data_IF_721846026679
#
_entry.id   IF_721846026679
#
_cell.length_a   1.000
_cell.length_b   1.000
_cell.length_c   1.000
_cell.angle_alpha   90.00
_cell.angle_beta   90.00
_cell.angle_gamma   90.00
#
_symmetry.space_group_name_H-M   'P 1'
#
loop_
_entity.id
_entity.type
_entity.pdbx_description
1 polymer ?
#
# COMPACT_ATOMS: atom_id res chain seq x y z
N UNK A 1 -1.95 -33.78 14.38
CA UNK A 1 -0.98 -33.26 13.89
C UNK A 1 -1.53 -32.59 12.64
N UNK A 2 -1.34 -31.47 12.35
CA UNK A 2 -2.10 -30.57 11.09
C UNK A 2 -0.79 -29.80 10.15
N UNK A 3 -0.68 -30.55 9.24
CA UNK A 3 0.24 -31.15 8.77
C UNK A 3 0.30 -29.23 7.73
N UNK A 4 1.43 -28.63 8.26
CA UNK A 4 1.44 -27.74 7.31
C UNK A 4 1.86 -27.33 5.97
N UNK A 5 1.65 -27.00 5.06
CA UNK A 5 2.61 -27.19 3.94
C UNK A 5 3.90 -26.56 4.33
N UNK A 6 5.25 -27.41 3.56
CA UNK A 6 6.32 -26.88 4.03
C UNK A 6 6.71 -25.69 2.97
N UNK A 7 7.20 -24.71 3.83
CA UNK A 7 7.80 -23.17 2.98
C UNK A 7 7.79 -23.47 1.53
N UNK A 8 8.93 -24.71 1.04
CA UNK A 8 9.19 -24.82 0.07
C UNK A 8 8.18 -25.57 -0.85
N UNK A 9 6.79 -25.63 -0.52
CA UNK A 9 5.92 -26.32 -1.54
C UNK A 9 5.57 -24.96 -1.82
N UNK A 10 4.76 -24.23 -0.94
CA UNK A 10 4.15 -23.01 -1.28
C UNK A 10 5.05 -22.10 -2.91
N UNK A 11 6.15 -21.89 -2.40
CA UNK A 11 7.81 -21.66 -2.91
C UNK A 11 7.42 -22.23 -4.53
N UNK A 12 7.60 -23.55 -4.28
CA UNK A 12 7.50 -24.07 -6.06
C UNK A 12 5.87 -23.35 -6.69
N UNK A 13 4.54 -23.60 -5.52
CA UNK A 13 3.47 -23.02 -6.31
C UNK A 13 3.52 -21.63 -6.91
N UNK A 14 3.94 -20.93 -6.03
CA UNK A 14 4.37 -19.48 -6.88
C UNK A 14 4.74 -19.38 -7.99
N UNK A 15 6.33 -19.88 -8.41
CA UNK A 15 6.93 -20.17 -9.47
C UNK A 15 5.96 -20.36 -10.28
N UNK A 16 5.54 -21.40 -10.49
CA UNK A 16 4.14 -22.48 -11.15
C UNK A 16 3.45 -21.22 -11.37
N UNK A 17 2.48 -20.75 -10.70
CA UNK A 17 1.45 -19.88 -11.17
C UNK A 17 2.10 -18.76 -11.43
N UNK A 18 3.38 -18.31 -11.18
CA UNK A 18 3.85 -16.90 -11.84
C UNK A 18 4.69 -16.84 -13.86
N UNK A 19 4.60 -18.25 -13.57
CA UNK A 19 4.55 -18.64 -14.68
C UNK A 19 3.26 -18.64 -15.95
N UNK A 20 2.63 -19.50 -15.39
CA UNK A 20 1.08 -19.46 -15.80
C UNK A 20 0.77 -18.35 -15.96
N UNK A 21 0.68 -16.89 -15.16
CA UNK A 21 0.37 -16.28 -15.13
C UNK A 21 0.53 -15.36 -16.48
N UNK A 22 2.13 -15.37 -16.41
CA UNK A 22 2.69 -14.44 -17.42
C UNK A 22 2.55 -15.05 -18.99
N UNK A 23 2.16 -16.49 -19.09
CA UNK A 23 2.29 -17.17 -20.16
C UNK A 23 0.42 -17.15 -21.23
N UNK A 24 -0.50 -16.79 -19.64
CA UNK A 24 -1.87 -16.47 -19.67
C UNK A 24 -1.44 -14.86 -20.25
N UNK A 25 -1.14 -14.40 -20.10
CA UNK A 25 -1.63 -12.53 -20.11
C UNK A 25 -0.20 -12.71 -21.77
N UNK A 26 0.82 -13.20 -22.32
CA UNK A 26 1.07 -13.48 -23.62
C UNK A 26 0.35 -13.81 -24.45
N UNK A 27 -0.77 -14.90 -24.46
CA UNK A 27 -1.59 -15.40 -25.03
C UNK A 27 -3.10 -14.07 -25.20
N UNK A 28 -2.90 -13.37 -23.92
CA UNK A 28 -3.75 -12.32 -24.05
C UNK A 28 -3.54 -11.37 -25.14
N UNK A 29 -2.13 -10.81 -24.92
CA UNK A 29 -1.80 -9.46 -25.92
C UNK A 29 -1.52 -9.93 -27.30
N UNK A 30 -1.42 -11.56 -27.40
CA UNK A 30 -0.34 -11.90 -28.83
C UNK A 30 -1.90 -13.38 -29.11
N UNK A 31 -2.86 -13.30 -29.26
CA UNK A 31 -3.54 -14.20 -29.78
C UNK A 31 -3.29 -14.62 -31.11
N UNK A 32 -1.91 -15.41 -31.42
CA UNK A 32 -1.67 -15.65 -32.94
C UNK A 32 -2.88 -15.88 -33.67
N UNK A 33 -2.77 -15.40 -35.02
CA UNK A 33 -4.24 -15.81 -35.77
C UNK A 33 -3.31 -16.88 -37.35
N UNK A 34 -1.88 -16.52 -37.23
CA UNK A 34 -1.22 -16.91 -38.65
C UNK A 34 0.06 -17.62 -38.60
N UNK A 35 0.02 -18.43 -39.86
CA UNK A 35 1.06 -19.25 -40.58
C UNK A 35 1.31 -20.11 -39.67
N UNK A 36 1.42 -21.65 -40.33
CA UNK A 36 2.27 -23.26 -40.74
C UNK A 36 2.83 -23.61 -39.05
N UNK A 37 3.15 -23.16 -38.14
CA UNK A 37 3.79 -23.25 -37.13
C UNK A 37 2.53 -23.08 -35.49
N UNK A 38 1.62 -24.53 -35.76
CA UNK A 38 0.79 -24.67 -34.82
C UNK A 38 0.78 -24.57 -33.26
N UNK A 39 2.10 -23.88 -32.81
CA UNK A 39 3.15 -24.22 -31.96
C UNK A 39 3.88 -22.46 -31.28
N UNK A 40 2.36 -21.71 -30.88
CA UNK A 40 3.50 -20.91 -29.74
C UNK A 40 3.53 -21.17 -28.68
N UNK A 41 4.75 -20.99 -28.27
CA UNK A 41 5.65 -20.98 -27.72
C UNK A 41 4.72 -21.13 -25.92
N UNK A 42 3.58 -19.69 -25.64
CA UNK A 42 3.00 -19.92 -24.75
C UNK A 42 2.28 -20.54 -24.70
N UNK A 43 1.38 -21.01 -25.40
CA UNK A 43 0.52 -21.96 -25.58
C UNK A 43 1.43 -23.44 -25.11
N UNK A 44 2.21 -24.31 -25.73
CA UNK A 44 2.95 -25.13 -25.15
C UNK A 44 3.15 -25.13 -23.97
N UNK A 45 3.93 -23.76 -23.44
CA UNK A 45 4.56 -23.92 -21.68
C UNK A 45 2.99 -23.81 -20.85
N UNK A 46 1.67 -23.42 -21.29
CA UNK A 46 0.16 -23.48 -20.33
C UNK A 46 0.44 -24.80 -20.46
N UNK A 47 0.29 -25.60 -21.33
CA UNK A 47 -0.52 -27.10 -21.39
C UNK A 47 1.34 -28.06 -20.82
N UNK A 48 2.30 -27.58 -20.76
CA UNK A 48 3.30 -28.49 -20.05
C UNK A 48 3.21 -28.06 -18.22
N UNK A 49 3.01 -26.62 -17.85
CA UNK A 49 2.15 -26.50 -16.67
C UNK A 49 1.05 -26.49 -15.94
N UNK A 50 0.11 -26.65 -17.15
CA UNK A 50 -1.05 -27.54 -16.47
C UNK A 50 -0.74 -29.13 -16.09
N UNK A 51 -0.14 -29.94 -16.61
CA UNK A 51 0.03 -31.12 -16.50
C UNK A 51 1.27 -31.19 -15.10
N UNK A 52 2.05 -30.21 -14.86
CA UNK A 52 2.45 -29.97 -13.55
C UNK A 52 2.12 -29.60 -12.62
N UNK A 53 1.14 -28.66 -13.13
CA UNK A 53 0.01 -27.94 -12.03
C UNK A 53 -0.87 -29.00 -11.72
N UNK A 54 -1.48 -29.89 -12.26
CA UNK A 54 -2.80 -30.96 -11.88
C UNK A 54 -2.68 -31.59 -10.56
N UNK A 55 -0.98 -31.84 -10.02
CA UNK A 55 -0.66 -32.87 -9.04
C UNK A 55 -0.49 -31.60 -7.63
N UNK A 56 -0.61 -30.50 -8.04
CA UNK A 56 -0.59 -29.21 -6.79
C UNK A 56 -1.81 -28.26 -6.83
N UNK A 57 -2.43 -28.14 -7.72
CA UNK A 57 -3.74 -27.32 -7.86
C UNK A 57 -5.06 -28.71 -7.28
N UNK A 58 -4.82 -29.61 -7.55
CA UNK A 58 -6.02 -30.67 -6.58
C UNK A 58 -5.61 -30.72 -5.17
N UNK A 59 -4.30 -30.51 -4.86
CA UNK A 59 -4.74 -30.05 -3.13
C UNK A 59 -5.35 -28.95 -2.69
N UNK A 60 -5.61 -27.94 -3.57
CA UNK A 60 -6.30 -26.89 -2.85
C UNK A 60 -8.13 -26.34 -3.52
N UNK A 61 -8.70 -26.89 -2.67
CA UNK A 61 -10.15 -26.67 -3.11
C UNK A 61 -10.19 -25.12 -3.59
N UNK A 62 -9.50 -24.09 -3.18
CA UNK A 62 -9.65 -22.67 -3.96
C UNK A 62 -9.25 -22.86 -5.58
N UNK A 63 -8.13 -23.58 -6.26
CA UNK A 63 -7.66 -24.05 -7.22
C UNK A 63 -8.56 -24.73 -8.07
N UNK A 64 -9.44 -24.89 -8.06
CA UNK A 64 -10.48 -26.04 -8.52
C UNK A 64 -10.76 -25.01 -9.92
N UNK A 65 -11.25 -24.00 -9.80
CA UNK A 65 -11.84 -22.98 -10.87
C UNK A 65 -10.61 -22.79 -11.66
N UNK A 66 -9.39 -22.51 -11.32
CA UNK A 66 -8.64 -22.32 -11.90
C UNK A 66 -8.60 -23.60 -12.75
N UNK A 67 -8.44 -24.98 -12.42
CA UNK A 67 -8.36 -26.26 -12.91
C UNK A 67 -9.52 -26.17 -14.35
N UNK A 68 -10.48 -26.08 -14.07
CA UNK A 68 -11.55 -26.05 -14.78
C UNK A 68 -11.44 -24.68 -16.14
N UNK A 69 -10.91 -23.29 -15.56
CA UNK A 69 -10.17 -23.05 -16.89
C UNK A 69 -9.34 -23.21 -17.38
N UNK A 70 -8.17 -23.77 -16.52
CA UNK A 70 -7.39 -24.52 -17.96
C UNK A 70 -7.75 -25.62 -17.86
N UNK A 71 -8.56 -26.72 -18.37
CA UNK A 71 -9.18 -27.78 -18.75
C UNK A 71 -10.22 -26.81 -19.97
N UNK A 72 -10.98 -26.06 -19.64
CA UNK A 72 -11.66 -25.23 -20.73
C UNK A 72 -10.96 -24.31 -21.71
N UNK A 73 -9.79 -23.83 -21.43
CA UNK A 73 -8.48 -23.62 -22.21
C UNK A 73 -7.74 -24.50 -23.18
N UNK A 74 -7.78 -25.97 -22.61
CA UNK A 74 -7.09 -26.92 -23.69
C UNK A 74 -8.09 -27.30 -24.62
N UNK A 75 -9.57 -27.94 -23.60
CA UNK A 75 -10.34 -28.28 -25.43
C UNK A 75 -10.78 -26.97 -25.99
N UNK A 76 -10.49 -25.78 -25.92
CA UNK A 76 -10.52 -25.10 -27.31
C UNK A 76 -9.27 -24.67 -28.43
N UNK A 77 -8.32 -25.71 -27.35
CA UNK A 77 -7.17 -25.55 -28.41
C UNK A 77 -7.32 -26.95 -29.26
N UNK A 78 -7.79 -28.18 -28.85
CA UNK A 78 -7.83 -28.91 -29.24
C UNK A 78 -9.06 -28.83 -30.26
N UNK A 79 -9.97 -27.89 -30.41
CA UNK A 79 -11.22 -27.56 -31.46
C UNK A 79 -10.74 -26.77 -32.57
N UNK A 80 -9.64 -25.86 -31.80
CA UNK A 80 -9.04 -24.93 -32.34
C UNK A 80 -8.02 -26.29 -33.75
N UNK A 81 -7.26 -26.50 -33.19
CA UNK A 81 -6.61 -27.84 -34.10
C UNK A 81 -7.14 -28.25 -34.92
N UNK A 82 -8.29 -29.06 -34.66
CA UNK A 82 -9.42 -29.83 -35.72
C UNK A 82 -10.18 -29.08 -36.48
N UNK A 83 -10.25 -27.66 -36.68
CA UNK A 83 -11.02 -26.86 -37.54
C UNK A 83 -10.03 -26.23 -38.24
N UNK A 84 -8.77 -26.93 -38.70
CA UNK A 84 -7.73 -26.36 -39.83
C UNK A 84 -8.32 -26.45 -41.34
N UNK A 85 -9.67 -26.86 -41.98
CA UNK A 85 -10.19 -26.03 -42.93
C UNK A 85 -9.83 -25.24 -43.73
N UNK A 86 -9.88 -25.07 -45.12
CA UNK A 86 -9.89 -23.87 -46.01
C UNK A 86 -11.09 -23.70 -46.18
N UNK A 87 -12.13 -22.94 -45.29
CA UNK A 87 -13.12 -22.30 -45.86
C UNK A 87 -13.92 -21.38 -44.84
N UNK A 88 -14.99 -20.72 -45.18
CA UNK A 88 -15.13 -19.36 -44.60
C UNK A 88 -16.03 -19.79 -42.61
N UNK A 89 -16.17 -20.79 -42.81
CA UNK A 89 -16.59 -21.54 -41.70
C UNK A 89 -15.61 -21.43 -40.61
N UNK A 90 -14.42 -21.90 -41.21
CA UNK A 90 -13.21 -22.33 -40.26
C UNK A 90 -12.71 -20.95 -40.09
N UNK A 91 -12.75 -19.82 -40.61
CA UNK A 91 -12.25 -18.38 -40.97
C UNK A 91 -12.90 -18.02 -39.57
N UNK A 92 -14.31 -18.24 -39.31
CA UNK A 92 -15.10 -17.27 -38.52
C UNK A 92 -15.17 -18.33 -36.89
N UNK A 93 -15.13 -19.66 -36.95
CA UNK A 93 -14.48 -20.91 -35.84
C UNK A 93 -13.07 -20.25 -35.40
N UNK A 94 -12.28 -20.10 -35.92
CA UNK A 94 -11.39 -19.79 -35.89
C UNK A 94 -10.69 -18.14 -34.94
N UNK A 95 -11.70 -17.59 -35.51
CA UNK A 95 -11.75 -15.63 -34.86
C UNK A 95 -12.50 -16.12 -33.39
N UNK A 96 -13.76 -16.82 -33.24
CA UNK A 96 -14.27 -16.87 -32.14
C UNK A 96 -13.28 -17.78 -31.28
N UNK A 97 -13.05 -19.04 -31.63
CA UNK A 97 -12.04 -19.39 -30.91
C UNK A 97 -11.09 -18.82 -30.13
N UNK A 98 -10.48 -17.82 -31.10
CA UNK A 98 -8.73 -17.13 -30.60
C UNK A 98 -9.77 -15.79 -29.72
N UNK A 99 -11.01 -15.48 -29.82
CA UNK A 99 -11.38 -14.27 -28.98
C UNK A 99 -11.88 -14.98 -27.63
N UNK A 100 -12.93 -16.62 -27.39
CA UNK A 100 -12.73 -17.35 -26.21
C UNK A 100 -11.57 -17.54 -25.47
N UNK A 101 -10.43 -18.02 -26.40
CA UNK A 101 -9.32 -18.83 -26.07
C UNK A 101 -8.21 -17.16 -24.81
N UNK A 102 -8.47 -15.91 -25.59
CA UNK A 102 -7.86 -14.73 -24.67
C UNK A 102 -8.79 -14.34 -23.56
N UNK A 103 -10.76 -14.47 -24.14
CA UNK A 103 -11.39 -14.35 -22.65
C UNK A 103 -11.13 -15.43 -21.49
N UNK A 104 -10.70 -16.96 -21.65
CA UNK A 104 -10.49 -17.75 -20.70
C UNK A 104 -9.09 -17.47 -20.17
N UNK A 105 -8.17 -16.94 -20.89
CA UNK A 105 -7.26 -16.62 -20.48
C UNK A 105 -6.56 -15.38 -19.45
N UNK A 106 -7.45 -14.19 -19.75
CA UNK A 106 -7.60 -13.01 -18.47
C UNK A 106 -8.29 -13.44 -17.28
N UNK A 107 -9.73 -14.65 -17.60
CA UNK A 107 -10.26 -15.32 -16.19
C UNK A 107 -8.83 -15.85 -15.83
N UNK A 108 -7.86 -16.75 -16.57
CA UNK A 108 -6.47 -17.27 -15.48
C UNK A 108 -6.03 -16.50 -14.85
N UNK A 109 -5.94 -15.22 -15.74
CA UNK A 109 -4.63 -14.25 -14.98
C UNK A 109 -5.33 -13.46 -13.80
N UNK A 110 -7.03 -13.79 -14.08
CA UNK A 110 -7.99 -13.00 -12.71
C UNK A 110 -7.17 -13.86 -11.25
N UNK A 111 -7.77 -15.14 -11.77
CA UNK A 111 -7.67 -16.43 -10.51
C UNK A 111 -6.64 -16.15 -9.92
N UNK A 112 -5.45 -16.71 -10.83
CA UNK A 112 -4.49 -17.03 -10.49
C UNK A 112 -3.49 -15.30 -9.32
N UNK A 113 -3.81 -14.36 -9.98
CA UNK A 113 -3.43 -13.22 -9.24
C UNK A 113 -4.41 -12.90 -8.03
N UNK A 114 -5.75 -13.34 -7.98
CA UNK A 114 -6.82 -13.48 -6.51
C UNK A 114 -5.80 -14.69 -5.28
N UNK A 115 -5.41 -15.61 -6.10
CA UNK A 115 -4.68 -16.70 -5.10
C UNK A 115 -3.45 -16.00 -4.49
N UNK A 116 -2.64 -15.12 -5.42
CA UNK A 116 -1.27 -15.03 -4.79
C UNK A 116 -1.63 -13.68 -3.61
N UNK A 117 -2.81 -12.66 -4.07
CA UNK A 117 -2.65 -11.58 -3.32
C UNK A 117 -3.75 -12.61 -1.76
N UNK A 118 -4.06 -13.71 -2.20
CA UNK A 118 -4.46 -14.25 -0.97
C UNK A 118 -3.53 -14.62 0.13
N UNK A 119 -2.75 -15.66 -0.59
CA UNK A 119 -1.78 -16.08 0.19
C UNK A 119 -0.45 -15.05 0.84
N UNK A 120 -0.50 -14.08 0.17
CA UNK A 120 0.16 -12.51 0.67
C UNK A 120 -0.47 -12.46 1.99
N UNK A 121 -1.55 -11.99 1.70
CA UNK A 121 -2.40 -11.70 3.13
C UNK A 121 -2.25 -13.12 4.23
N UNK A 122 -2.03 -14.17 3.59
CA UNK A 122 -2.17 -15.30 4.85
C UNK A 122 -0.36 -15.00 5.35
N UNK A 123 0.08 -15.53 4.78
CA UNK A 123 1.53 -14.96 5.17
C UNK A 123 2.00 -13.96 5.74
N UNK A 124 1.40 -12.64 5.69
CA UNK A 124 1.50 -11.60 6.64
C UNK A 124 0.74 -11.77 7.72
N UNK A 125 -0.24 -12.42 7.81
CA UNK A 125 -1.18 -12.74 8.93
C UNK A 125 -0.80 -13.46 9.66
N UNK A 126 0.10 -14.28 9.21
CA UNK A 126 1.20 -15.76 10.14
C UNK A 126 2.44 -14.39 10.55
N UNK A 127 2.75 -14.14 9.94
CA UNK A 127 3.67 -12.70 10.07
C UNK A 127 3.34 -12.01 11.68
N UNK A 128 2.37 -11.53 11.61
CA UNK A 128 1.16 -10.50 12.38
C UNK A 128 0.84 -11.14 14.29
N UNK A 129 0.75 -12.42 13.97
CA UNK A 129 0.41 -13.44 14.60
C UNK A 129 1.00 -13.70 15.57
N UNK A 130 2.33 -13.84 15.24
CA UNK A 130 3.81 -14.52 16.23
C UNK A 130 4.95 -13.43 15.97
N UNK A 131 4.84 -12.06 16.11
CA UNK A 131 5.73 -10.93 16.30
C UNK A 131 7.01 -11.65 17.54
N UNK A 132 6.80 -11.91 18.41
CA UNK A 132 8.25 -12.60 19.04
C UNK A 132 9.44 -13.55 18.15
N UNK A 133 8.87 -14.58 17.31
CA UNK A 133 9.61 -15.46 16.41
C UNK A 133 9.59 -15.05 15.26
N UNK A 134 9.45 -13.72 14.32
CA UNK A 134 9.72 -13.66 13.36
C UNK A 134 10.71 -12.36 13.42
N UNK A 135 12.00 -12.73 12.32
CA UNK A 135 12.70 -11.35 12.32
C UNK A 135 12.53 -10.50 11.79
N UNK A 136 12.23 -9.23 12.46
CA UNK A 136 11.90 -7.99 12.16
C UNK A 136 11.72 -7.36 10.32
N UNK A 137 13.39 -7.78 10.04
CA UNK A 137 13.31 -7.90 8.47
C UNK A 137 12.19 -8.42 7.86
N UNK A 138 12.41 -9.69 8.24
CA UNK A 138 11.18 -10.80 7.32
C UNK A 138 9.89 -10.04 7.67
N UNK A 139 9.57 -9.44 8.53
CA UNK A 139 8.05 -9.06 8.58
C UNK A 139 8.11 -7.58 7.85
N UNK A 140 9.05 -6.91 8.04
CA UNK A 140 9.37 -5.64 6.91
C UNK A 140 9.32 -5.91 5.44
N UNK A 141 9.49 -6.88 5.38
CA UNK A 141 9.42 -7.82 3.38
C UNK A 141 8.10 -8.11 3.21
N UNK A 142 7.59 -8.91 4.30
CA UNK A 142 5.83 -8.79 3.80
C UNK A 142 4.86 -7.67 3.53
N UNK A 143 5.07 -6.69 4.86
CA UNK A 143 4.43 -5.57 4.63
C UNK A 143 4.53 -4.40 3.59
N UNK A 144 6.08 -4.52 2.94
CA UNK A 144 6.62 -4.36 1.75
C UNK A 144 5.97 -5.11 0.50
N UNK A 145 6.18 -6.30 -0.08
CA UNK A 145 5.28 -6.86 -0.36
C UNK A 145 3.83 -6.61 -0.59
N UNK A 146 3.06 -6.52 0.69
CA UNK A 146 1.53 -6.08 0.70
C UNK A 146 1.53 -4.62 0.00
N UNK A 147 2.36 -4.10 0.80
CA UNK A 147 2.52 -2.56 0.07
C UNK A 147 2.25 -2.30 -1.46
N UNK A 148 3.18 -3.14 -2.03
CA UNK A 148 3.43 -3.27 -3.45
C UNK A 148 2.23 -3.82 -4.00
N UNK A 149 1.45 -4.69 -3.35
CA UNK A 149 0.27 -5.03 -3.75
C UNK A 149 -0.43 -4.39 -3.67
N UNK A 150 -0.82 -3.65 -2.85
CA UNK A 150 -1.87 -2.32 -3.20
C UNK A 150 -1.74 -1.71 -4.48
N UNK A 151 -0.31 -0.94 -4.03
CA UNK A 151 -0.12 -0.36 -5.09
C UNK A 151 -0.73 -0.74 -6.76
N UNK A 152 -0.01 -2.03 -6.83
CA UNK A 152 -0.43 -2.26 -8.48
C UNK A 152 -2.14 -2.96 -8.65
N UNK A 153 -3.04 -2.04 -7.66
CA UNK A 153 -4.54 -1.92 -8.47
C UNK A 153 -5.04 -3.63 -7.19
N UNK A 154 -5.25 -3.46 -6.26
CA UNK A 154 -6.06 -5.02 -5.79
C UNK A 154 -7.01 -4.17 -6.07
N UNK A 155 -7.89 -5.24 -6.85
CA UNK A 155 -9.13 -5.42 -7.68
C UNK A 155 -9.53 -6.99 -8.85
N UNK A 156 -10.77 -6.92 -8.03
CA UNK A 156 -12.23 -6.47 -7.25
C UNK A 156 -12.56 -7.88 -6.28
N UNK A 157 -11.96 -8.24 -5.51
CA UNK A 157 -12.41 -9.00 -4.49
C UNK A 157 -13.08 -8.38 -3.37
N UNK A 158 -12.66 -6.78 -3.32
CA UNK A 158 -13.42 -6.07 -2.24
C UNK A 158 -15.43 -6.30 -3.01
N UNK A 159 -15.30 -6.75 -4.44
CA UNK A 159 -16.78 -6.56 -4.43
C UNK A 159 -17.43 -8.16 -3.95
N UNK A 160 -16.76 -8.67 -3.12
CA UNK A 160 -16.69 -10.25 -2.22
C UNK A 160 -17.28 -9.64 -0.89
N UNK A 161 -18.05 -8.40 -0.94
CA UNK A 161 -18.44 -7.46 -0.04
C UNK A 161 -19.33 -8.98 1.46
N UNK A 162 -18.30 -9.27 2.08
CA UNK A 162 -19.15 -10.11 3.37
C UNK A 162 -18.20 -10.53 4.38
N UNK A 163 -16.57 -10.49 3.91
CA UNK A 163 -16.10 -10.32 4.85
C UNK A 163 -14.77 -9.41 5.12
N UNK A 164 -16.12 -7.81 5.40
CA UNK A 164 -15.90 -6.67 5.93
C UNK A 164 -15.34 -7.07 7.60
N UNK A 165 -15.65 -7.91 7.69
CA UNK A 165 -15.06 -8.62 9.06
C UNK A 165 -13.72 -8.65 9.36
N UNK A 166 -12.90 -9.35 8.00
CA UNK A 166 -11.42 -9.71 7.51
C UNK A 166 -11.10 -8.40 7.09
N UNK A 167 -11.45 -7.94 6.74
CA UNK A 167 -10.80 -6.01 6.21
C UNK A 167 -10.57 -5.39 7.78
N UNK A 168 -11.77 -5.10 8.30
CA UNK A 168 -11.54 -4.53 9.86
C UNK A 168 -10.62 -5.26 10.73
N UNK A 169 -11.03 -6.18 11.10
CA UNK A 169 -9.97 -6.97 12.00
C UNK A 169 -9.08 -7.27 11.37
N UNK A 170 -8.45 -7.92 10.67
CA UNK A 170 -7.31 -7.88 10.21
C UNK A 170 -6.40 -6.05 9.61
N UNK A 171 -6.74 -5.56 9.62
CA UNK A 171 -5.89 -4.16 9.30
C UNK A 171 -5.83 -3.80 11.01
N UNK A 172 -6.86 -4.15 11.61
CA UNK A 172 -6.28 -3.37 12.99
C UNK A 172 -5.29 -4.49 13.71
N UNK A 173 -4.99 -5.56 13.14
CA UNK A 173 -4.38 -6.33 14.15
C UNK A 173 -2.73 -5.87 13.44
N UNK A 174 -3.03 -5.58 11.43
CA UNK A 174 -1.39 -5.56 10.96
C UNK A 174 -1.29 -3.84 11.70
N UNK A 175 -2.06 -3.09 11.82
CA UNK A 175 -2.09 -1.47 12.40
C UNK A 175 -0.95 -1.46 13.64
N UNK A 176 -1.72 -2.49 14.56
CA UNK A 176 -0.88 -2.92 15.77
C UNK A 176 -0.06 -3.63 16.06
N UNK A 177 0.28 -4.49 14.98
CA UNK A 177 2.09 -5.21 15.07
C UNK A 177 2.89 -3.76 14.63
N UNK A 178 2.35 -3.06 13.44
CA UNK A 178 3.88 -2.46 12.87
C UNK A 178 3.50 -1.21 13.94
N UNK A 179 3.21 -0.68 14.61
CA UNK A 179 3.08 0.38 15.80
C UNK A 179 3.85 -0.10 16.87
N UNK A 180 3.32 -1.32 17.35
CA UNK A 180 4.48 -2.23 18.30
C UNK A 180 5.75 -2.22 17.97
N UNK A 181 6.23 -2.61 16.56
CA UNK A 181 7.75 -3.00 16.37
C UNK A 181 8.45 -1.30 16.48
N UNK A 182 7.72 -0.70 16.50
CA UNK A 182 8.38 0.89 16.80
C UNK A 182 9.59 0.98 16.32
N UNK A 183 9.81 0.58 15.19
CA UNK A 183 10.85 0.91 14.36
C UNK A 183 10.37 1.79 12.66
N UNK A 184 11.55 2.54 12.52
CA UNK A 184 11.32 3.37 11.37
C UNK A 184 11.19 2.75 9.89
N UNK A 185 11.61 1.43 9.46
CA UNK A 185 10.87 1.05 8.94
C UNK A 185 9.73 0.34 8.73
N UNK A 186 9.33 -0.65 10.14
CA UNK A 186 7.58 -0.35 10.13
C UNK A 186 6.50 1.11 10.28
N UNK A 187 7.29 1.92 10.34
CA UNK A 187 6.65 3.27 10.47
C UNK A 187 6.55 3.68 9.02
N UNK A 188 7.23 3.54 8.50
CA UNK A 188 7.61 4.20 7.27
C UNK A 188 6.52 3.17 6.14
N UNK A 189 6.37 2.04 6.46
CA UNK A 189 5.50 1.27 5.82
C UNK A 189 3.92 1.26 5.74
N UNK A 190 3.27 2.18 7.16
CA UNK A 190 2.60 2.62 7.87
C UNK A 190 2.03 3.73 6.88
N UNK A 191 3.02 4.63 7.17
CA UNK A 191 2.55 6.25 5.88
C UNK A 191 2.39 5.67 4.69
N UNK A 192 2.94 4.40 3.93
CA UNK A 192 2.93 4.48 2.67
C UNK A 192 1.60 3.41 2.33
N UNK A 193 1.42 3.12 3.18
CA UNK A 193 -0.08 2.14 3.30
C UNK A 193 -1.31 3.31 3.57
N UNK A 194 -1.27 4.00 4.08
CA UNK A 194 -2.00 5.55 4.27
C UNK A 194 -1.96 6.62 3.33
N UNK A 195 -0.90 6.49 2.41
CA UNK A 195 -1.12 7.02 1.25
C UNK A 195 -2.32 6.07 0.00
N UNK A 196 -1.93 5.15 0.54
CA UNK A 196 -2.88 4.46 -0.78
C UNK A 196 -3.99 3.83 -0.75
N UNK A 197 -4.03 3.58 0.91
CA UNK A 197 -5.54 3.13 1.66
C UNK A 197 -6.49 4.52 1.60
N UNK A 198 -5.80 5.55 1.96
CA UNK A 198 -6.71 6.75 2.34
C UNK A 198 -7.30 6.83 3.64
N UNK A 199 -8.15 7.36 3.61
CA UNK A 199 -9.33 7.86 4.95
C UNK A 199 -9.62 6.17 5.50
N UNK A 200 -9.90 5.49 4.78
CA UNK A 200 -10.39 3.97 5.40
C UNK A 200 -9.62 3.56 6.46
N UNK A 201 -8.51 3.57 5.86
CA UNK A 201 -6.65 2.79 7.04
C UNK A 201 -6.73 4.05 8.31
N UNK A 202 -6.94 5.32 7.92
CA UNK A 202 -7.18 6.11 9.14
C UNK A 202 -7.88 5.66 9.74
N UNK A 203 -9.06 5.77 9.47
CA UNK A 203 -9.76 5.43 10.18
C UNK A 203 -10.14 4.14 11.25
N UNK A 204 -9.14 2.84 10.77
CA UNK A 204 -8.55 1.98 11.13
C UNK A 204 -8.09 2.10 12.40
N UNK A 205 -7.12 3.20 12.31
CA UNK A 205 -5.62 3.48 13.10
C UNK A 205 -6.62 4.23 14.46
N UNK A 206 -7.31 4.87 14.52
CA UNK A 206 -8.35 5.71 15.24
C UNK A 206 -8.89 4.71 15.98
N UNK A 207 -9.67 3.64 15.20
CA UNK A 207 -10.84 3.01 15.94
C UNK A 207 -9.72 1.80 16.76
N UNK A 208 -8.64 1.92 16.60
CA UNK A 208 -7.97 0.67 17.51
C UNK A 208 -7.16 1.48 18.47
N UNK A 209 -7.56 2.74 18.40
CA UNK A 209 -6.97 3.62 19.44
C UNK A 209 -4.98 3.79 19.10
N UNK A 210 -4.73 3.61 18.27
CA UNK A 210 -2.85 3.45 17.45
C UNK A 210 -2.59 5.07 17.57
N UNK A 211 -3.38 6.14 17.35
CA UNK A 211 -2.80 7.29 17.21
C UNK A 211 -2.17 7.81 18.27
N UNK A 212 -2.45 8.07 19.71
CA UNK A 212 -1.64 8.41 20.83
C UNK A 212 -0.21 8.00 20.60
N UNK A 213 -0.29 5.91 20.58
CA UNK A 213 1.24 6.13 20.43
C UNK A 213 1.91 6.02 19.00
N UNK A 214 1.09 6.48 17.87
CA UNK A 214 1.87 7.14 16.94
C UNK A 214 2.34 8.60 17.19
N UNK A 215 2.16 9.30 17.78
CA UNK A 215 2.11 10.50 18.43
C UNK A 215 3.60 10.53 19.38
N UNK A 216 3.42 9.49 20.36
CA UNK A 216 4.76 9.38 21.11
C UNK A 216 5.61 8.83 20.72
N UNK A 217 6.40 8.52 19.65
CA UNK A 217 7.10 8.36 18.74
C UNK A 217 8.02 9.29 18.48
N UNK A 218 7.38 10.73 18.61
CA UNK A 218 7.67 11.81 18.55
C UNK A 218 8.81 12.13 19.36
N UNK A 219 8.65 11.66 20.58
CA UNK A 219 9.74 11.61 21.57
C UNK A 219 10.77 11.05 21.76
N UNK A 220 10.94 9.85 21.05
CA UNK A 220 11.70 8.96 20.81
C UNK A 220 13.45 9.27 20.70
N UNK A 221 14.18 8.44 21.11
CA UNK A 221 16.02 8.78 20.75
C UNK A 221 15.88 8.39 19.73
N UNK A 222 15.62 7.62 18.96
CA UNK A 222 16.45 7.48 17.27
C UNK A 222 15.60 8.52 16.36
N UNK A 223 16.04 9.46 15.84
CA UNK A 223 15.91 10.24 14.90
C UNK A 223 15.19 9.74 13.87
N UNK A 224 15.79 8.98 13.09
CA UNK A 224 14.91 8.04 11.89
C UNK A 224 13.55 8.00 12.06
N UNK A 225 13.37 7.47 13.42
CA UNK A 225 12.10 6.93 14.12
C UNK A 225 11.09 8.39 14.02
N UNK A 226 11.69 9.86 14.35
CA UNK A 226 10.87 10.56 14.79
C UNK A 226 10.75 10.53 13.51
N UNK A 227 11.53 11.33 12.10
CA UNK A 227 11.77 11.68 11.16
C UNK A 227 10.37 10.99 10.40
N UNK A 228 10.66 9.96 10.74
CA UNK A 228 9.66 8.97 9.46
C UNK A 228 8.00 9.41 10.47
N UNK A 229 8.10 9.23 11.50
CA UNK A 229 7.02 9.69 12.87
C UNK A 229 6.15 11.04 11.80
N UNK A 230 7.09 11.90 12.30
CA UNK A 230 6.56 13.17 11.16
C UNK A 230 6.09 13.29 10.42
N UNK A 231 6.45 12.32 9.33
CA UNK A 231 5.71 12.04 7.83
C UNK A 231 4.24 11.31 8.01
N UNK A 232 4.37 10.02 8.84
CA UNK A 232 3.23 9.74 9.45
C UNK A 232 2.18 10.26 10.13
N UNK A 233 2.41 11.53 10.62
CA UNK A 233 1.25 12.18 11.30
C UNK A 233 1.64 13.22 10.19
N UNK A 234 1.88 13.71 9.30
CA UNK A 234 1.16 14.56 8.23
C UNK A 234 0.41 13.65 7.14
N UNK A 235 0.53 12.57 6.78
CA UNK A 235 -0.19 11.67 6.14
C UNK A 235 -1.61 11.69 6.68
N UNK A 236 -1.50 11.41 8.30
CA UNK A 236 -2.62 10.91 9.04
C UNK A 236 -3.70 12.64 9.23
N UNK A 237 -2.65 13.51 9.13
CA UNK A 237 -3.28 15.12 8.83
C UNK A 237 -4.30 14.91 7.31
N UNK A 238 -3.75 14.65 6.39
CA UNK A 238 -4.34 14.68 5.12
C UNK A 238 -5.04 13.88 4.98
N UNK A 239 -5.13 12.31 5.02
CA UNK A 239 -6.42 11.77 4.92
C UNK A 239 -7.58 11.53 5.91
N UNK A 240 -6.75 12.01 6.94
CA UNK A 240 -7.96 11.72 8.39
C UNK A 240 -9.17 12.51 8.39
N UNK A 241 -10.11 11.78 8.89
CA UNK A 241 -11.53 12.37 9.25
C UNK A 241 -11.31 13.12 10.83
N UNK A 242 -12.35 14.32 11.25
CA UNK A 242 -12.72 14.66 12.28
C UNK A 242 -12.06 13.74 13.53
N UNK A 243 -12.53 12.46 13.64
CA UNK A 243 -12.40 11.97 15.05
C UNK A 243 -10.59 11.72 15.17
N UNK A 244 -9.96 11.24 13.73
CA UNK A 244 -8.41 11.02 14.05
C UNK A 244 -8.01 12.36 14.33
N UNK A 245 -8.21 13.83 13.82
CA UNK A 245 -7.65 14.85 14.12
C UNK A 245 -7.87 15.14 15.28
N UNK A 246 -9.14 15.12 15.47
CA UNK A 246 -9.50 15.57 17.11
C UNK A 246 -8.42 14.04 18.38
N UNK A 247 -8.42 13.50 18.02
CA UNK A 247 -7.70 12.51 19.12
C UNK A 247 -5.68 12.64 18.66
N UNK A 248 -5.40 13.35 17.53
CA UNK A 248 -4.08 13.88 17.34
C UNK A 248 -4.15 15.20 18.56
N UNK A 249 -5.10 16.26 18.09
CA UNK A 249 -4.66 17.12 19.17
C UNK A 249 -4.78 16.93 20.73
N UNK A 250 -6.25 15.43 20.80
CA UNK A 250 -6.11 15.48 22.30
C UNK A 250 -5.10 14.75 22.79
N UNK A 251 -4.29 14.10 22.32
CA UNK A 251 -2.73 13.48 22.59
C UNK A 251 -1.66 14.90 22.63
N UNK A 252 -2.08 15.91 22.58
CA UNK A 252 -1.29 16.80 22.66
C UNK A 252 -0.21 17.42 21.45
N UNK A 253 -0.64 16.70 20.24
CA UNK A 253 0.66 16.61 19.26
C UNK A 253 0.88 17.83 18.82
N UNK A 254 0.12 19.40 19.02
CA UNK A 254 0.94 20.55 18.47
C UNK A 254 1.61 21.11 19.70
N UNK A 255 1.56 20.58 20.57
CA UNK A 255 2.16 20.71 21.82
C UNK A 255 3.91 20.23 21.69
N UNK A 256 3.95 18.96 21.20
CA UNK A 256 5.56 18.15 20.66
C UNK A 256 5.52 18.64 19.58
N UNK A 257 4.74 19.06 18.36
CA UNK A 257 5.57 20.05 17.30
C UNK A 257 5.68 20.76 17.63
N UNK A 258 5.73 21.93 18.59
CA UNK A 258 6.17 23.37 18.89
C UNK A 258 7.54 22.81 19.12
N UNK A 259 7.73 21.68 20.38
CA UNK A 259 8.77 21.68 21.27
C UNK A 259 9.90 20.95 19.98
N UNK A 260 9.32 20.34 18.99
CA UNK A 260 10.64 19.96 17.75
C UNK A 260 10.50 21.17 17.08
N UNK A 261 10.37 21.72 16.59
CA UNK A 261 10.90 23.19 15.78
C UNK A 261 11.36 23.97 16.73
N UNK A 262 11.09 23.96 18.32
CA UNK A 262 12.33 24.65 18.78
C UNK A 262 13.81 24.13 18.94
N UNK A 263 13.64 22.63 18.38
CA UNK A 263 15.00 21.91 18.98
C UNK A 263 15.94 22.03 17.94
N UNK A 264 17.28 21.86 17.96
CA UNK A 264 18.84 21.94 17.29
C UNK A 264 18.14 21.82 15.73
N UNK A 265 17.38 20.34 15.46
CA UNK A 265 16.86 20.11 14.53
C UNK A 265 15.65 20.13 13.98
N UNK A 266 14.91 21.48 14.49
CA UNK A 266 14.00 22.04 13.96
C UNK A 266 14.48 23.78 13.12
N UNK A 267 13.86 24.56 13.77
CA UNK A 267 13.47 25.89 13.06
C UNK A 267 12.55 26.92 12.38
N UNK A 268 12.21 27.51 11.79
CA UNK A 268 12.07 28.30 11.02
C UNK A 268 12.00 28.21 9.26
N UNK A 269 11.17 28.05 8.28
CA UNK A 269 11.92 28.51 6.84
C UNK A 269 12.48 29.69 6.01
N UNK A 270 12.00 30.84 7.23
CA UNK A 270 12.39 31.98 7.33
C UNK A 270 14.52 31.95 7.10
N UNK A 271 14.72 30.73 7.91
CA UNK A 271 16.45 30.91 8.20
C UNK A 271 16.70 30.27 6.94
N UNK A 272 16.27 29.59 6.04
CA UNK A 272 16.94 29.00 4.73
C UNK A 272 17.70 30.25 3.66
N UNK A 273 17.36 31.67 4.05
CA UNK A 273 18.10 32.26 3.06
C UNK A 273 19.73 33.01 4.21
N UNK A 274 20.03 32.21 5.34
CA UNK A 274 20.99 32.49 6.60
C UNK A 274 21.93 31.48 5.65
N UNK A 275 21.75 30.34 5.71
CA UNK A 275 22.67 28.98 5.41
C UNK A 275 23.40 28.89 3.73
N UNK A 276 22.76 29.39 2.94
CA UNK A 276 22.98 28.66 1.25
C UNK A 276 24.13 29.77 1.06
N UNK A 277 25.58 29.14 0.24
CA UNK A 277 26.35 30.23 -0.74
C UNK A 277 25.30 30.01 -1.54
N UNK A 278 25.23 30.93 -2.89
CA UNK A 278 24.73 31.11 -3.73
C UNK A 278 25.00 30.46 -5.15
N UNK A 279 25.98 29.35 -5.12
CA UNK A 279 27.05 28.92 -6.16
C UNK A 279 26.54 27.25 -6.62
N UNK A 280 25.00 26.60 -5.65
CA UNK A 280 24.76 25.00 -5.64
C UNK A 280 24.11 24.70 -6.37
N UNK A 281 23.20 24.27 -7.74
CA UNK A 281 22.12 24.37 -8.14
C UNK A 281 21.28 23.39 -7.91
N UNK A 282 21.26 22.99 -6.91
CA UNK A 282 20.15 22.10 -6.17
C UNK A 282 19.19 22.90 -5.07
N UNK A 283 17.89 22.06 -4.92
CA UNK A 283 16.43 22.89 -4.45
C UNK A 283 17.37 23.05 -3.27
N UNK A 284 17.16 24.07 -2.72
CA UNK A 284 17.63 24.62 -1.45
C UNK A 284 17.25 24.41 -0.10
N UNK A 285 15.70 24.27 -0.10
CA UNK A 285 14.36 23.85 0.17
C UNK A 285 14.65 22.53 1.42
N UNK A 286 14.92 21.52 -0.15
CA UNK A 286 15.37 20.22 0.42
C UNK A 286 16.64 19.77 0.95
N UNK A 287 17.75 20.11 0.63
CA UNK A 287 18.69 20.24 2.05
C UNK A 287 18.66 21.21 3.09
N UNK A 288 17.68 22.10 3.53
CA UNK A 288 17.18 22.41 4.43
C UNK A 288 16.56 21.51 5.53
N UNK A 289 15.79 20.91 5.28
CA UNK A 289 14.89 20.25 5.68
C UNK A 289 15.90 18.35 5.78
N UNK A 290 16.53 18.55 5.40
CA UNK A 290 17.51 17.40 5.48
C UNK A 290 18.07 17.37 6.98
N UNK A 291 18.78 18.55 6.86
CA UNK A 291 19.33 18.82 8.29
C UNK A 291 18.82 19.09 8.96
N UNK A 292 17.35 19.70 8.87
CA UNK A 292 16.28 20.47 9.81
C UNK A 292 14.90 19.69 9.57
N UNK A 293 14.77 18.36 9.77
CA UNK A 293 13.96 17.69 9.58
C UNK A 293 11.80 17.95 10.15
N UNK A 294 12.42 19.02 11.13
CA UNK A 294 11.29 19.07 11.97
C UNK A 294 11.43 20.98 11.60
N UNK A 295 12.05 21.10 11.30
CA UNK A 295 11.41 22.63 10.30
C UNK A 295 9.94 23.35 10.23
N UNK A 296 9.56 24.15 10.35
CA UNK A 296 8.25 24.74 10.44
C UNK A 296 7.29 23.11 10.43
N UNK A 297 7.50 22.46 11.36
CA UNK A 297 6.35 21.24 11.15
C UNK A 297 4.71 21.66 11.53
N UNK A 298 4.53 22.65 12.48
CA UNK A 298 3.42 23.03 12.86
C UNK A 298 3.06 23.65 11.96
N UNK A 299 3.57 24.24 11.13
CA UNK A 299 3.04 24.90 9.54
C UNK A 299 3.05 23.99 8.22
N UNK A 300 3.42 22.89 8.29
CA UNK A 300 3.12 21.66 7.42
C UNK A 300 2.21 21.02 8.01
N UNK A 301 1.67 20.48 9.34
CA UNK A 301 0.87 20.05 9.59
C UNK A 301 -0.28 20.79 9.39
N UNK A 302 -0.38 22.38 9.98
CA UNK A 302 -1.80 23.37 9.45
C UNK A 302 -1.56 23.08 8.36
N UNK A 303 -0.93 23.13 6.95
CA UNK A 303 -0.99 23.05 5.74
C UNK A 303 -1.97 21.83 4.86
N UNK A 304 -0.88 20.40 5.96
CA UNK A 304 -1.91 19.37 5.21
C UNK A 304 -2.78 18.97 5.84
N UNK A 305 -4.19 20.10 6.58
CA UNK A 305 -5.33 19.90 7.01
C UNK A 305 -6.05 20.57 6.46
N UNK A 306 -5.54 21.75 5.90
CA UNK A 306 -6.05 22.83 4.55
C UNK A 306 -6.39 22.32 3.77
N UNK A 307 -5.14 21.59 2.90
CA UNK A 307 -5.44 20.53 1.39
C UNK A 307 -5.55 19.23 1.46
N UNK A 308 -5.76 19.08 2.67
CA UNK A 308 -5.99 17.43 2.69
C UNK A 308 -7.63 16.98 2.48
N UNK A 309 -7.70 15.81 1.93
CA UNK A 309 -8.84 14.98 1.31
C UNK A 309 -9.54 14.72 2.76
N UNK A 310 -9.26 14.50 3.68
CA UNK A 310 -10.35 14.02 5.01
C UNK A 310 -11.14 14.71 5.58
N UNK A 311 -11.14 16.14 5.84
CA UNK A 311 -12.05 17.16 6.14
C UNK A 311 -12.59 18.04 5.70
N UNK A 312 -14.56 18.15 6.07
CA UNK A 312 -14.91 19.73 5.23
C UNK A 312 -14.37 20.82 6.14
N UNK A 313 -14.99 22.11 4.77
CA UNK A 313 -14.08 23.18 4.98
C UNK A 313 -14.68 23.74 6.16
N UNK A 314 -15.97 23.39 7.11
CA UNK A 314 -15.79 24.30 8.11
C UNK A 314 -14.91 23.25 9.27
N UNK A 315 -14.90 21.62 9.16
CA UNK A 315 -14.04 21.66 10.46
C UNK A 315 -12.44 21.71 10.05
N UNK A 316 -11.87 21.79 8.88
CA UNK A 316 -10.40 22.68 8.76
C UNK A 316 -10.44 24.05 9.08
N UNK A 317 -11.23 25.05 9.28
CA UNK A 317 -11.13 26.21 10.10
C UNK A 317 -11.47 25.90 11.00
N UNK A 318 -12.25 24.93 11.65
CA UNK A 318 -12.24 24.94 12.96
C UNK A 318 -10.84 24.72 14.22
N UNK A 319 -10.97 23.52 13.25
CA UNK A 319 -9.37 22.64 13.48
C UNK A 319 -8.11 24.11 13.70
N UNK A 320 -8.39 24.84 12.35
CA UNK A 320 -6.89 25.95 12.58
C UNK A 320 -7.15 26.60 13.45
N UNK A 321 -8.33 27.64 14.15
CA UNK A 321 -8.35 27.74 15.37
C UNK A 321 -7.93 27.34 16.49
N UNK A 322 -8.21 26.08 16.64
CA UNK A 322 -8.12 25.11 17.77
C UNK A 322 -6.10 25.37 18.18
N UNK A 323 -5.54 24.91 16.90
CA UNK A 323 -4.52 25.33 16.64
C UNK A 323 -3.22 25.90 16.81
N UNK A 324 -4.15 27.23 16.73
CA UNK A 324 -3.75 28.94 16.80
C UNK A 324 -3.88 28.61 18.23
N UNK A 325 -4.74 28.63 19.05
CA UNK A 325 -4.98 28.14 20.75
C UNK A 325 -3.88 27.84 21.25
N UNK A 326 -3.61 26.51 20.69
CA UNK A 326 -2.77 25.83 21.41
C UNK A 326 -1.22 25.91 21.23
N UNK A 327 -0.97 26.89 19.93
CA UNK A 327 0.62 27.39 19.69
C UNK A 327 1.03 28.43 21.25
N UNK A 328 -0.21 29.28 21.00
CA UNK A 328 -0.09 30.65 21.99
C UNK A 328 0.31 29.59 23.71
N UNK A 329 -0.62 28.47 23.91
CA UNK A 329 -0.25 28.05 25.32
C UNK A 329 0.90 27.37 25.51
N UNK A 330 1.53 26.72 24.20
CA UNK A 330 3.05 25.82 23.80
C UNK A 330 4.02 26.78 23.75
N UNK A 331 4.15 27.65 23.34
CA UNK A 331 5.47 28.76 22.83
C UNK A 331 5.83 29.78 24.52
N UNK A 332 6.90 29.52 24.32
CA UNK A 332 7.45 29.77 26.08
C UNK A 332 7.41 31.77 25.55
N UNK A 333 7.43 32.21 24.64
CA UNK A 333 7.07 33.80 24.26
C UNK A 333 6.39 34.06 23.40
N UNK A 334 5.98 35.29 23.38
CA UNK A 334 5.20 35.94 22.63
C UNK A 334 5.34 36.32 21.02
N UNK A 335 7.07 36.25 21.23
CA UNK A 335 7.65 36.00 19.71
C UNK A 335 7.59 35.17 18.96
N UNK A 336 7.88 34.06 19.89
CA UNK A 336 7.83 32.69 19.23
C UNK A 336 6.60 32.14 18.34
N UNK A 337 5.26 32.52 19.71
CA UNK A 337 4.36 32.55 19.08
C UNK A 337 3.95 32.84 18.01
N UNK A 338 3.74 34.17 17.89
CA UNK A 338 3.81 35.08 16.72
C UNK A 338 4.27 34.90 15.15
N UNK A 339 5.45 34.48 15.68
CA UNK A 339 6.84 33.61 14.16
C UNK A 339 5.90 32.10 14.02
N UNK A 340 4.94 31.41 14.64
CA UNK A 340 4.58 30.34 14.12
C UNK A 340 3.18 30.48 13.87
N UNK A 341 2.58 31.11 14.73
CA UNK A 341 1.09 30.99 13.52
C UNK A 341 1.31 32.28 12.51
N UNK A 342 2.40 33.22 12.18
CA UNK A 342 2.33 33.69 10.85
C UNK A 342 2.71 32.58 9.87
N UNK A 343 3.54 31.16 10.13
CA UNK A 343 3.57 30.35 9.12
C UNK A 343 2.73 29.82 8.93
N UNK A 344 1.72 29.08 10.08
CA UNK A 344 0.35 28.68 9.59
C UNK A 344 -0.54 29.37 8.81
N UNK A 345 -0.44 30.86 9.65
CA UNK A 345 -1.98 31.57 8.26
C UNK A 345 -1.50 31.84 7.13
N UNK A 346 -0.12 32.11 6.82
CA UNK A 346 0.54 32.45 5.12
C UNK A 346 0.43 30.98 4.53
N UNK A 347 1.17 29.83 5.53
CA UNK A 347 1.15 28.44 4.53
C UNK A 347 -0.24 28.06 4.59
N UNK A 348 -1.30 28.20 5.15
CA UNK A 348 -2.54 27.60 5.01
C UNK A 348 -3.71 28.43 4.14
N UNK A 349 -2.91 29.64 3.65
CA UNK A 349 -3.75 30.61 3.10
C UNK A 349 -4.14 30.11 1.66
N UNK A 350 -5.48 29.76 1.15
CA UNK A 350 -6.35 29.71 0.23
C UNK A 350 -5.53 30.22 -1.01
#
# INVERSE_FOLDING_TARGET
>A
MEDTPSKEENTRVLKVLEALKQASHDLQTHPSPNSAESNSPSIKALLELETESDTILSNDPLLSTLSEHLASLKSLFDTLQKSCGHGLGSFLARRVSTQSISRVAGSIELEIQAWIDRESIDSLMKGLKEPLQIEEDELVSLLSQFEDRVLQGFNPLIRFNKDVFVGQVLMGRMIHGVVSMASWKSMKVLSSLIKSIKSPLVDEIESNGEIPKIICFLDYKDLHLRVVTLDCVLEIGYFGRREAIEAMLKEGLIKKLVELQRSDLGGDLIDIGMFGDEKDGGNRETRFLENHPFASCVARFAVQLEVGEGLRQREKRAFKQEILKTIRNACVSNAEAATIEAEVLWGSSP
#
